data_IF_633427699277
#
_entry.id   IF_633427699277
#
_cell.length_a   1.000
_cell.length_b   1.000
_cell.length_c   1.000
_cell.angle_alpha   90.00
_cell.angle_beta   90.00
_cell.angle_gamma   90.00
#
_symmetry.space_group_name_H-M   'P 1'
#
loop_
_entity.id
_entity.type
_entity.pdbx_description
1 polymer ?
#
# COMPACT_ATOMS: atom_id res chain seq x y z
N UNK A 1 31.73 -55.16 10.75
CA UNK A 1 31.82 -53.88 11.79
C UNK A 1 30.99 -52.58 11.01
N UNK A 2 29.98 -51.91 11.37
CA UNK A 2 29.76 -50.69 10.88
C UNK A 2 30.07 -49.24 11.70
N UNK A 3 30.42 -48.83 11.40
CA UNK A 3 31.17 -47.43 12.43
C UNK A 3 29.80 -46.57 12.28
N UNK A 4 28.93 -46.45 12.91
CA UNK A 4 28.42 -44.36 13.14
C UNK A 4 29.32 -43.79 13.00
N UNK A 5 29.70 -42.74 11.78
CA UNK A 5 30.74 -41.76 11.85
C UNK A 5 29.49 -40.81 12.81
N UNK A 6 29.97 -39.86 13.88
CA UNK A 6 29.26 -38.83 14.50
C UNK A 6 29.09 -37.15 14.01
N UNK A 7 28.52 -37.49 12.94
CA UNK A 7 28.95 -35.61 11.57
C UNK A 7 27.36 -34.81 12.14
N UNK A 8 28.12 -34.06 12.67
CA UNK A 8 27.51 -32.53 12.24
C UNK A 8 26.31 -32.38 13.34
N UNK A 9 26.27 -31.35 15.01
CA UNK A 9 26.30 -31.03 15.64
C UNK A 9 24.71 -30.66 15.03
N UNK A 10 23.67 -31.05 16.52
CA UNK A 10 22.02 -31.19 16.42
C UNK A 10 21.44 -29.83 15.39
N UNK A 11 20.71 -29.66 14.76
CA UNK A 11 20.25 -28.72 13.66
C UNK A 11 19.81 -27.88 14.71
N UNK A 12 20.19 -26.26 14.17
CA UNK A 12 19.91 -25.22 14.80
C UNK A 12 18.49 -25.02 14.83
N UNK A 13 17.67 -24.60 15.72
CA UNK A 13 16.38 -24.65 15.36
C UNK A 13 16.27 -23.29 14.78
N UNK A 14 15.52 -23.16 13.46
CA UNK A 14 14.67 -22.11 12.04
C UNK A 14 14.58 -21.03 12.78
N UNK A 15 15.18 -20.00 12.85
CA UNK A 15 14.47 -18.51 13.41
C UNK A 15 13.07 -18.72 12.56
N UNK A 16 11.92 -18.48 13.35
CA UNK A 16 10.53 -18.09 13.24
C UNK A 16 10.49 -16.67 12.70
N UNK A 17 9.88 -17.14 11.26
CA UNK A 17 10.06 -15.53 10.24
C UNK A 17 9.20 -14.59 11.12
N UNK A 18 9.71 -13.55 11.11
CA UNK A 18 9.56 -12.39 11.92
C UNK A 18 8.22 -11.41 10.89
N UNK A 19 7.07 -11.00 11.91
CA UNK A 19 5.93 -10.57 11.19
C UNK A 19 5.85 -9.66 10.15
N UNK A 20 6.72 -9.11 9.70
CA UNK A 20 7.50 -8.19 8.50
C UNK A 20 7.59 -9.23 7.25
N UNK A 21 8.17 -10.29 7.45
CA UNK A 21 8.43 -11.64 6.79
C UNK A 21 7.22 -12.58 6.20
N UNK A 22 6.16 -12.52 7.32
CA UNK A 22 4.67 -12.73 7.10
C UNK A 22 4.33 -12.32 6.04
N UNK A 23 4.11 -10.77 6.46
CA UNK A 23 3.09 -10.04 5.88
C UNK A 23 3.63 -9.37 4.31
N UNK A 24 4.71 -9.54 3.91
CA UNK A 24 5.21 -9.73 3.11
C UNK A 24 4.67 -10.82 2.08
N UNK A 25 5.41 -12.01 2.53
CA UNK A 25 5.08 -12.82 1.95
C UNK A 25 3.72 -13.22 1.40
N UNK A 26 2.27 -12.46 2.46
CA UNK A 26 1.15 -12.74 2.27
C UNK A 26 0.90 -11.91 1.29
N UNK A 27 1.14 -10.10 0.81
CA UNK A 27 1.41 -9.39 0.25
C UNK A 27 1.89 -10.31 -1.20
N UNK A 28 2.75 -10.89 -1.24
CA UNK A 28 3.11 -11.46 -2.57
C UNK A 28 2.39 -12.26 -3.22
N UNK A 29 2.04 -13.23 -2.37
CA UNK A 29 0.60 -14.37 -2.85
C UNK A 29 -0.55 -13.39 -3.58
N UNK A 30 -1.17 -12.46 -2.92
CA UNK A 30 -2.02 -11.74 -3.02
C UNK A 30 -1.96 -10.94 -4.56
N UNK A 31 -0.79 -9.97 -4.82
CA UNK A 31 -0.74 -9.62 -5.95
C UNK A 31 -0.01 -10.69 -7.21
N UNK A 32 0.43 -12.15 -6.76
CA UNK A 32 0.45 -12.87 -7.75
C UNK A 32 -0.80 -13.84 -8.51
N UNK A 33 -1.70 -13.60 -7.16
CA UNK A 33 -2.72 -13.94 -7.32
C UNK A 33 -3.89 -12.68 -8.08
N UNK A 34 -4.03 -11.26 -7.49
CA UNK A 34 -4.13 -10.97 -8.83
C UNK A 34 -4.45 -10.42 -10.22
N UNK A 35 -2.56 -10.76 -10.22
CA UNK A 35 -2.13 -10.90 -11.47
C UNK A 35 -2.74 -11.99 -12.92
N UNK A 36 -2.89 -13.08 -11.96
CA UNK A 36 -3.54 -14.22 -12.52
C UNK A 36 -5.11 -13.88 -12.87
N UNK A 37 -6.03 -13.01 -12.16
CA UNK A 37 -7.22 -13.12 -12.18
C UNK A 37 -7.09 -11.65 -13.07
N UNK A 38 -6.12 -11.34 -13.76
CA UNK A 38 -6.29 -9.92 -14.79
C UNK A 38 -6.69 -8.74 -14.50
N UNK A 39 -6.62 -8.45 -13.25
CA UNK A 39 -6.65 -7.34 -12.32
C UNK A 39 -5.88 -6.12 -12.79
N UNK A 40 -6.38 -4.88 -13.13
CA UNK A 40 -5.49 -3.93 -13.20
C UNK A 40 -4.54 -3.62 -12.82
N UNK A 41 -3.43 -3.46 -13.07
CA UNK A 41 -2.13 -2.74 -12.29
C UNK A 41 -1.77 -1.53 -12.28
N UNK A 42 -1.60 -0.57 -11.13
CA UNK A 42 -1.14 1.03 -11.33
C UNK A 42 -0.30 0.96 -10.99
N UNK A 43 0.85 1.80 -11.52
CA UNK A 43 2.13 2.26 -11.13
C UNK A 43 1.83 3.46 -10.08
N UNK A 44 2.49 3.33 -8.74
CA UNK A 44 2.20 4.51 -8.21
C UNK A 44 3.49 5.20 -8.46
N UNK A 45 3.27 6.74 -8.22
CA UNK A 45 4.57 7.75 -8.23
C UNK A 45 4.34 9.06 -6.90
N UNK A 46 5.44 9.24 -6.71
CA UNK A 46 5.64 10.18 -5.38
C UNK A 46 6.26 11.61 -6.15
N UNK A 47 5.08 12.68 -5.84
CA UNK A 47 6.63 14.08 -6.07
C UNK A 47 6.54 15.02 -5.10
N UNK A 48 7.29 15.97 -4.69
CA UNK A 48 7.31 17.07 -3.94
C UNK A 48 6.48 17.93 -4.98
N UNK A 49 5.39 18.53 -3.71
CA UNK A 49 4.70 19.30 -4.20
C UNK A 49 5.20 20.55 -5.05
N UNK A 50 4.75 21.26 -6.37
CA UNK A 50 4.98 22.40 -7.03
C UNK A 50 6.66 21.77 -7.70
N UNK A 51 6.63 20.45 -7.53
CA UNK A 51 8.06 20.00 -8.78
C UNK A 51 7.42 18.72 -9.13
N UNK A 52 8.04 19.18 -10.74
CA UNK A 52 7.95 18.39 -11.72
C UNK A 52 7.79 17.38 -11.92
N UNK A 53 9.00 16.46 -10.52
CA UNK A 53 9.75 15.30 -10.84
C UNK A 53 9.34 14.34 -10.54
N UNK A 54 8.54 13.13 -10.56
CA UNK A 54 7.59 11.71 -10.36
C UNK A 54 8.51 11.25 -10.28
N UNK A 55 8.72 10.53 -8.95
CA UNK A 55 9.67 9.20 -8.48
C UNK A 55 8.56 7.85 -8.37
N UNK A 56 9.05 6.81 -9.29
CA UNK A 56 8.10 5.63 -9.21
C UNK A 56 8.66 5.11 -7.59
N UNK A 57 7.64 4.51 -7.01
CA UNK A 57 7.72 3.75 -5.84
C UNK A 57 7.09 2.53 -5.62
N UNK A 58 6.31 2.18 -6.55
CA UNK A 58 5.83 1.32 -6.93
C UNK A 58 4.59 0.72 -7.21
N UNK A 59 3.85 -0.44 -7.19
CA UNK A 59 2.60 -0.61 -8.21
C UNK A 59 1.96 -1.17 -6.87
N UNK A 60 0.41 -1.06 -7.33
CA UNK A 60 -0.78 -1.82 -6.90
C UNK A 60 -1.21 -2.29 -7.90
N UNK A 61 -2.33 -3.02 -7.55
CA UNK A 61 -3.28 -4.02 -7.91
C UNK A 61 -4.20 -3.79 -7.40
N UNK A 62 -5.62 -3.00 -8.32
CA UNK A 62 -6.71 -3.12 -7.50
C UNK A 62 -7.56 -3.69 -8.06
N UNK A 63 -8.69 -4.40 -7.64
CA UNK A 63 -9.71 -5.39 -8.28
C UNK A 63 -11.40 -3.89 -8.90
N UNK A 64 -10.81 -2.66 -8.29
CA UNK A 64 -11.71 -2.10 -9.27
C UNK A 64 -10.65 -0.49 -9.48
N UNK A 65 -10.72 0.41 -10.06
CA UNK A 65 -10.11 1.54 -10.95
C UNK A 65 -10.68 2.67 -9.91
N UNK A 66 -11.67 2.61 -9.59
CA UNK A 66 -11.96 3.36 -8.69
C UNK A 66 -11.92 3.24 -7.49
N UNK A 67 -11.18 2.66 -6.90
CA UNK A 67 -10.67 2.16 -5.63
C UNK A 67 -8.95 2.86 -5.50
N UNK A 68 -8.62 3.29 -6.51
CA UNK A 68 -7.24 3.09 -6.77
C UNK A 68 -6.67 4.43 -5.58
N UNK A 69 -7.68 5.42 -5.40
CA UNK A 69 -7.32 6.23 -4.37
C UNK A 69 -7.53 5.74 -2.69
N UNK A 70 -8.04 5.22 -2.72
CA UNK A 70 -8.57 4.52 -1.56
C UNK A 70 -7.07 3.37 -0.76
N UNK A 71 -6.65 2.95 -2.33
CA UNK A 71 -5.73 1.87 -1.84
C UNK A 71 -4.03 2.09 -1.60
N UNK A 72 -3.82 3.68 -2.54
CA UNK A 72 -2.67 4.37 -2.28
C UNK A 72 -2.57 5.10 -0.76
N UNK A 73 -3.59 5.67 -0.42
CA UNK A 73 -3.87 6.24 1.46
C UNK A 73 -3.51 5.16 2.38
N UNK A 74 -4.78 3.38 2.05
CA UNK A 74 -4.66 2.57 2.80
C UNK A 74 -3.17 2.10 2.93
N UNK A 75 -2.14 1.94 2.11
CA UNK A 75 -1.12 1.66 1.78
C UNK A 75 0.40 2.72 2.00
N UNK A 76 -0.25 4.15 2.16
CA UNK A 76 0.24 5.17 2.32
C UNK A 76 1.74 5.20 3.16
N UNK A 77 2.06 4.45 4.20
CA UNK A 77 3.36 4.18 5.61
C UNK A 77 3.82 3.09 4.72
N UNK A 78 3.33 2.16 3.76
CA UNK A 78 4.34 0.80 3.51
C UNK A 78 5.03 1.67 2.11
N UNK A 79 4.36 2.57 1.16
CA UNK A 79 4.73 2.94 0.26
C UNK A 79 6.02 4.14 0.50
N UNK A 80 5.72 4.77 1.26
CA UNK A 80 6.79 5.77 2.06
C UNK A 80 7.68 4.96 2.69
N UNK A 81 7.59 4.39 3.30
CA UNK A 81 9.01 3.58 3.78
C UNK A 81 9.71 2.84 2.54
N UNK A 82 9.10 2.57 1.12
CA UNK A 82 10.13 2.07 0.26
C UNK A 82 10.42 3.40 -0.59
N UNK A 83 9.48 4.38 -0.60
CA UNK A 83 9.94 5.95 -0.95
C UNK A 83 11.36 6.37 -0.31
N UNK A 84 11.14 6.87 1.38
CA UNK A 84 12.23 7.08 1.84
C UNK A 84 13.47 6.17 1.90
N UNK A 85 13.27 4.77 1.52
CA UNK A 85 14.58 3.98 1.15
C UNK A 85 15.13 4.53 0.28
N UNK A 86 14.81 4.42 -1.15
CA UNK A 86 15.18 4.63 -2.52
C UNK A 86 15.67 6.04 -2.90
N UNK A 87 14.78 6.72 -1.99
CA UNK A 87 14.92 8.13 -2.33
C UNK A 87 14.72 9.16 -1.23
N UNK A 88 15.66 9.39 -0.43
CA UNK A 88 16.17 10.19 0.99
C UNK A 88 15.40 11.52 0.78
N UNK A 89 15.38 12.21 -0.40
CA UNK A 89 15.04 13.51 -1.16
C UNK A 89 13.74 13.59 -0.97
N UNK A 90 13.00 13.00 -1.04
CA UNK A 90 11.26 12.56 -0.51
C UNK A 90 11.29 12.57 0.82
N UNK A 91 11.77 11.83 1.79
CA UNK A 91 11.79 12.37 3.38
C UNK A 91 12.02 13.36 3.69
N UNK A 92 12.93 14.07 3.44
CA UNK A 92 13.10 15.89 3.77
C UNK A 92 12.21 16.76 3.52
N UNK A 93 10.76 16.06 2.66
CA UNK A 93 9.85 16.68 2.44
C UNK A 93 8.57 16.22 2.64
N UNK A 94 8.42 15.54 3.34
CA UNK A 94 7.46 14.41 3.72
C UNK A 94 5.92 15.00 4.01
N UNK A 95 6.16 16.25 4.15
CA UNK A 95 4.92 16.89 4.49
C UNK A 95 4.25 17.52 3.32
N UNK A 96 5.05 17.40 2.20
CA UNK A 96 4.48 18.52 1.37
C UNK A 96 4.91 17.25 -0.40
N UNK A 97 4.27 16.06 0.19
CA UNK A 97 4.11 15.00 -0.67
C UNK A 97 2.34 15.01 -1.80
N UNK A 98 2.92 14.69 -3.18
CA UNK A 98 1.36 14.05 -4.00
C UNK A 98 1.80 12.87 -4.28
N UNK A 99 1.06 12.41 -4.51
CA UNK A 99 0.86 11.05 -4.70
C UNK A 99 -0.14 10.90 -6.34
N UNK A 100 0.80 10.05 -7.17
CA UNK A 100 0.27 10.06 -8.76
C UNK A 100 -0.39 8.59 -8.99
N UNK A 101 -0.70 8.25 -9.82
CA UNK A 101 -0.88 6.40 -10.33
C UNK A 101 -0.96 6.94 -11.63
N UNK A 102 -0.85 5.28 -12.55
CA UNK A 102 -0.78 5.06 -13.71
C UNK A 102 -1.22 3.93 -14.23
N UNK A 103 -2.03 3.85 -15.26
CA UNK A 103 -2.28 2.42 -15.60
C UNK A 103 -0.64 1.86 -16.03
N UNK A 104 -0.35 0.86 -15.56
CA UNK A 104 1.18 0.06 -15.98
C UNK A 104 0.86 -0.78 -17.38
N UNK A 105 -0.26 -1.14 -17.82
CA UNK A 105 -0.51 -1.22 -19.59
C UNK A 105 -0.31 0.18 -20.40
N UNK A 106 -1.25 1.43 -20.16
CA UNK A 106 -0.75 2.26 -20.33
C UNK A 106 0.57 3.68 -20.35
N UNK A 107 1.56 3.34 -20.55
CA UNK A 107 2.78 4.11 -20.54
C UNK A 107 2.90 5.53 -21.25
N UNK A 108 2.11 5.53 -21.87
CA UNK A 108 1.81 6.77 -22.58
C UNK A 108 0.69 8.02 -22.00
N UNK A 109 0.37 7.09 -20.97
CA UNK A 109 -0.90 8.47 -20.10
C UNK A 109 -0.14 9.50 -19.33
N UNK A 110 -0.74 10.39 -18.85
CA UNK A 110 -0.05 11.17 -17.90
C UNK A 110 -0.84 10.59 -16.49
N UNK A 111 0.42 11.02 -15.49
CA UNK A 111 0.36 10.26 -14.05
C UNK A 111 -1.08 11.09 -13.82
N UNK A 112 -1.97 10.41 -13.06
CA UNK A 112 -2.87 11.47 -12.83
C UNK A 112 -3.13 11.49 -11.33
N UNK A 113 -3.16 12.32 -10.69
CA UNK A 113 -2.88 12.87 -9.59
C UNK A 113 -3.90 12.06 -8.16
N UNK A 114 -3.48 11.33 -7.54
CA UNK A 114 -4.31 10.68 -6.18
C UNK A 114 -4.94 11.76 -5.31
N UNK A 115 -6.32 11.51 -5.54
CA UNK A 115 -6.83 12.57 -4.30
C UNK A 115 -7.23 11.68 -3.34
N UNK A 116 -7.46 12.57 -1.81
CA UNK A 116 -7.48 12.12 -0.28
C UNK A 116 -8.89 11.68 -0.93
N UNK A 117 -9.32 10.57 -0.11
CA UNK A 117 -10.71 10.12 -0.52
C UNK A 117 -11.44 10.64 0.77
N UNK A 118 -12.46 11.79 0.39
CA UNK A 118 -13.23 12.09 1.65
C UNK A 118 -13.70 11.22 2.49
N UNK A 119 -13.51 11.01 4.08
CA UNK A 119 -13.80 10.36 4.80
C UNK A 119 -15.44 10.93 5.30
N UNK A 120 -16.33 9.89 4.57
CA UNK A 120 -17.19 10.37 4.56
C UNK A 120 -18.06 9.97 6.62
N UNK A 121 -18.14 11.31 7.33
CA UNK A 121 -18.45 11.29 8.46
C UNK A 121 -19.77 10.53 8.78
N UNK A 122 -19.90 9.45 9.30
CA UNK A 122 -20.91 9.13 9.86
C UNK A 122 -21.95 10.24 11.03
N UNK A 123 -22.76 10.73 10.61
CA UNK A 123 -23.65 10.29 10.86
C UNK A 123 -24.43 11.71 11.61
N UNK A 124 -24.54 12.75 10.66
CA UNK A 124 -25.66 14.48 11.56
C UNK A 124 -26.65 14.12 11.13
N UNK A 125 -27.25 13.47 10.83
CA UNK A 125 -28.81 13.17 10.52
C UNK A 125 -29.52 12.54 11.85
N UNK A 126 -28.63 12.03 12.46
CA UNK A 126 -29.58 11.30 14.40
C UNK A 126 -29.79 12.30 14.74
N UNK A 127 -29.58 13.49 14.87
CA UNK A 127 -30.09 14.59 15.76
C UNK A 127 -31.28 15.67 15.91
N UNK A 128 -31.90 15.72 14.58
CA UNK A 128 -32.98 15.92 14.53
C UNK A 128 -33.92 15.40 14.88
N UNK A 129 -33.97 14.03 14.99
CA UNK A 129 -35.38 13.31 15.06
C UNK A 129 -35.66 12.85 16.60
N UNK A 130 -34.22 13.08 17.61
CA UNK A 130 -34.25 13.21 18.92
C UNK A 130 -35.15 14.21 19.72
N UNK A 131 -35.60 15.68 19.51
CA UNK A 131 -36.06 17.06 19.63
C UNK A 131 -38.14 16.63 19.39
N UNK A 132 -38.34 15.46 18.63
CA UNK A 132 -39.61 15.87 18.54
C UNK A 132 -40.32 14.87 19.38
N UNK A 133 -39.94 14.21 20.21
CA UNK A 133 -40.21 12.98 21.12
C UNK A 133 -40.55 13.39 22.19
N UNK A 134 -40.04 14.43 22.78
CA UNK A 134 -40.56 14.50 24.41
C UNK A 134 -41.49 16.34 24.49
N UNK A 135 -42.66 15.52 24.21
CA UNK A 135 -43.77 16.64 24.56
C UNK A 135 -45.21 15.49 24.73
N UNK A 136 -45.25 14.64 25.79
CA UNK A 136 -46.56 13.99 26.18
C UNK A 136 -45.89 13.91 27.65
#
# INVERSE_FOLDING_TARGET
MTTTQRGFGAPKPQPKASKRAVERAAASKQYDEMKTDGVPEFEIYIRIKDKKNWFPVGAIAVKRSNLINHAIYDNEEQLLQGAFRMFPVLRKNQNNLEYGYRLKEYKDEPIQLAEKPAQKQPGFVQGLLSRFQKKA
#
